data_IF_099907284810
#
_entry.id   IF_099907284810
#
_cell.length_a   1.000
_cell.length_b   1.000
_cell.length_c   1.000
_cell.angle_alpha   90.00
_cell.angle_beta   90.00
_cell.angle_gamma   90.00
#
_symmetry.space_group_name_H-M   'P 1'
#
loop_
_entity.id
_entity.type
_entity.pdbx_description
1 polymer ?
#
# COMPACT_ATOMS: atom_id res chain seq x y z
N UNK A 1 -16.75 -13.36 -3.60
CA UNK A 1 -16.72 -14.68 -4.12
C UNK A 1 -15.37 -15.00 -3.04
N UNK A 2 -15.47 -16.16 -2.03
CA UNK A 2 -14.47 -16.63 -1.41
C UNK A 2 -13.91 -17.88 -1.50
N UNK A 3 -12.31 -18.28 -1.96
CA UNK A 3 -12.51 -19.43 -2.63
C UNK A 3 -11.69 -20.30 -1.04
N UNK A 4 -12.80 -21.16 -0.74
CA UNK A 4 -13.78 -22.24 0.30
C UNK A 4 -12.63 -23.45 -0.25
N UNK A 5 -12.43 -23.64 -1.24
CA UNK A 5 -11.91 -25.27 -2.22
C UNK A 5 -10.08 -25.11 -2.64
N UNK A 6 -9.43 -25.84 -2.58
CA UNK A 6 -8.23 -25.68 -3.13
C UNK A 6 -8.97 -26.04 -4.89
N UNK A 7 -7.81 -25.68 -5.54
CA UNK A 7 -7.80 -25.46 -7.31
C UNK A 7 -7.75 -26.79 -7.20
N UNK A 8 -8.72 -27.45 -8.00
CA UNK A 8 -8.46 -28.95 -8.50
C UNK A 8 -7.86 -28.07 -10.01
N UNK A 9 -6.27 -28.89 -9.90
CA UNK A 9 -5.52 -28.23 -11.01
C UNK A 9 -5.22 -29.55 -12.40
N UNK A 10 -6.02 -30.58 -12.06
CA UNK A 10 -6.33 -31.62 -13.02
C UNK A 10 -7.69 -31.45 -14.18
N UNK A 11 -9.14 -30.89 -12.84
CA UNK A 11 -9.88 -30.28 -13.66
C UNK A 11 -9.58 -29.06 -14.77
N UNK A 12 -8.78 -28.20 -14.03
CA UNK A 12 -8.30 -27.20 -15.01
C UNK A 12 -7.62 -27.54 -16.33
N UNK A 13 -6.35 -28.30 -16.33
CA UNK A 13 -5.94 -28.66 -17.44
C UNK A 13 -7.03 -29.47 -18.39
N UNK A 14 -7.82 -30.60 -17.85
CA UNK A 14 -8.81 -31.17 -18.66
C UNK A 14 -9.79 -29.83 -19.48
N UNK A 15 -10.65 -29.32 -18.38
CA UNK A 15 -11.15 -28.06 -19.22
C UNK A 15 -10.93 -26.90 -20.05
N UNK A 16 -9.34 -26.87 -20.31
CA UNK A 16 -8.68 -25.55 -20.42
C UNK A 16 -8.94 -25.07 -21.93
N UNK A 17 -9.45 -25.79 -22.67
CA UNK A 17 -9.53 -25.78 -24.09
C UNK A 17 -10.83 -25.38 -24.26
N UNK A 18 -12.08 -25.62 -23.37
CA UNK A 18 -13.16 -25.22 -23.28
C UNK A 18 -13.45 -23.94 -22.86
N UNK A 19 -12.37 -23.50 -21.72
CA UNK A 19 -12.55 -21.97 -21.08
C UNK A 19 -11.79 -21.02 -22.43
N UNK A 20 -10.99 -21.64 -23.34
CA UNK A 20 -10.08 -20.71 -24.31
C UNK A 20 -11.52 -20.56 -24.99
N UNK A 21 -11.93 -21.92 -25.42
CA UNK A 21 -13.32 -21.31 -26.27
C UNK A 21 -14.15 -20.39 -26.28
N UNK A 22 -14.47 -20.43 -24.76
CA UNK A 22 -15.50 -19.79 -23.45
C UNK A 22 -15.08 -17.98 -24.06
N UNK A 23 -13.71 -18.03 -24.06
CA UNK A 23 -13.14 -16.76 -23.45
C UNK A 23 -13.25 -16.36 -25.06
N UNK A 24 -12.83 -17.04 -26.25
CA UNK A 24 -13.08 -16.73 -27.51
C UNK A 24 -14.17 -16.27 -28.12
N UNK A 25 -15.50 -16.66 -27.95
CA UNK A 25 -17.13 -16.47 -28.00
C UNK A 25 -17.29 -14.99 -27.40
N UNK A 26 -17.09 -14.94 -26.18
CA UNK A 26 -17.06 -13.67 -25.17
C UNK A 26 -16.57 -12.81 -26.25
N UNK A 27 -15.10 -12.59 -26.39
CA UNK A 27 -14.09 -11.25 -27.13
C UNK A 27 -15.00 -11.50 -28.28
N UNK A 28 -15.41 -12.63 -29.43
CA UNK A 28 -16.43 -12.06 -30.41
C UNK A 28 -17.49 -11.74 -30.36
N UNK A 29 -18.52 -11.95 -29.02
CA UNK A 29 -19.85 -11.20 -29.27
C UNK A 29 -19.66 -9.52 -28.48
N UNK A 30 -18.31 -9.72 -28.80
CA UNK A 30 -17.71 -7.86 -28.03
C UNK A 30 -17.58 -7.78 -26.24
N UNK A 31 -17.99 -8.82 -25.49
CA UNK A 31 -17.47 -8.64 -24.47
C UNK A 31 -16.21 -7.82 -24.02
N UNK A 32 -16.36 -6.53 -23.36
CA UNK A 32 -15.13 -5.96 -22.96
C UNK A 32 -14.05 -6.71 -21.95
N UNK A 33 -12.90 -7.01 -22.57
CA UNK A 33 -12.04 -8.09 -21.62
C UNK A 33 -11.34 -7.14 -20.06
N UNK A 34 -11.61 -5.46 -19.85
CA UNK A 34 -11.75 -5.02 -18.69
C UNK A 34 -12.90 -4.40 -18.31
N UNK A 35 -12.63 -4.35 -16.88
CA UNK A 35 -13.38 -3.75 -15.76
C UNK A 35 -14.07 -2.31 -16.59
N UNK A 36 -15.47 -2.02 -16.30
CA UNK A 36 -16.16 -0.64 -16.29
C UNK A 36 -15.69 0.10 -14.92
N UNK A 37 -15.55 1.19 -15.24
CA UNK A 37 -15.00 2.10 -13.93
C UNK A 37 -15.75 1.24 -12.49
N UNK A 38 -16.99 1.73 -12.56
CA UNK A 38 -17.81 1.17 -11.85
C UNK A 38 -17.53 -0.64 -10.89
N UNK A 39 -17.60 -1.28 -12.18
CA UNK A 39 -16.91 -2.67 -11.58
C UNK A 39 -15.76 -2.39 -11.45
N UNK A 40 -14.18 -1.85 -11.63
CA UNK A 40 -13.20 -1.07 -11.20
C UNK A 40 -13.11 -0.69 -9.44
N UNK A 41 -14.26 0.13 -9.47
CA UNK A 41 -14.66 0.65 -8.12
C UNK A 41 -15.25 -0.60 -6.52
N UNK A 42 -16.04 -1.41 -7.68
CA UNK A 42 -16.67 -2.61 -6.45
C UNK A 42 -15.45 -3.50 -6.08
N UNK A 43 -14.64 -3.62 -7.18
CA UNK A 43 -13.39 -5.15 -7.07
C UNK A 43 -13.01 -4.35 -6.40
N UNK A 44 -12.37 -2.99 -6.26
CA UNK A 44 -11.13 -2.46 -5.34
C UNK A 44 -11.87 -2.25 -3.71
N UNK A 45 -13.51 -1.91 -3.77
CA UNK A 45 -13.66 -1.31 -2.22
C UNK A 45 -13.51 -3.12 -1.71
N UNK A 46 -13.94 -4.35 -2.55
CA UNK A 46 -13.89 -6.03 -2.19
C UNK A 46 -12.32 -6.31 -1.61
N UNK A 47 -11.32 -5.83 -2.64
CA UNK A 47 -9.95 -6.08 -2.20
C UNK A 47 -9.40 -5.35 -0.90
N UNK A 48 -10.05 -4.23 -0.38
CA UNK A 48 -9.72 -3.75 0.96
C UNK A 48 -9.68 -4.55 2.20
N UNK A 49 -10.93 -5.42 1.84
CA UNK A 49 -11.26 -6.31 3.22
C UNK A 49 -10.18 -7.26 2.80
N UNK A 50 -9.55 -7.64 1.94
CA UNK A 50 -8.46 -9.11 1.62
C UNK A 50 -6.87 -8.23 1.61
N UNK A 51 -6.72 -6.47 1.84
CA UNK A 51 -5.41 -6.40 2.23
C UNK A 51 -5.04 -7.03 3.07
N UNK A 52 -3.70 -7.32 3.36
CA UNK A 52 -2.96 -7.35 4.13
C UNK A 52 -2.83 -6.12 4.97
N UNK A 53 -2.64 -6.01 6.77
CA UNK A 53 -2.30 -4.90 7.15
C UNK A 53 -0.70 -4.81 7.57
N UNK A 54 0.10 -3.82 6.79
CA UNK A 54 1.24 -3.12 6.90
C UNK A 54 1.70 -3.92 8.01
N UNK A 55 2.73 -4.50 8.50
CA UNK A 55 3.34 -4.02 9.77
C UNK A 55 4.14 -2.81 10.19
N UNK A 56 3.19 -2.37 11.48
CA UNK A 56 3.29 -1.02 11.93
C UNK A 56 2.40 -0.09 11.55
N UNK A 57 1.17 -0.43 10.63
CA UNK A 57 0.04 0.02 10.00
C UNK A 57 -0.50 0.86 11.20
N UNK A 58 -0.93 0.30 11.75
CA UNK A 58 -1.95 1.02 13.37
C UNK A 58 -1.17 1.80 13.78
N UNK A 59 0.34 1.68 14.68
CA UNK A 59 0.94 2.57 15.05
C UNK A 59 1.53 4.13 15.04
N UNK A 60 1.70 3.71 13.63
CA UNK A 60 1.71 4.46 12.42
C UNK A 60 0.94 5.40 12.18
N UNK A 61 -0.30 4.45 11.78
CA UNK A 61 -1.60 5.51 11.66
C UNK A 61 -1.73 6.53 12.61
N UNK A 62 -1.77 5.84 14.12
CA UNK A 62 -2.47 6.64 15.54
C UNK A 62 -1.39 7.60 15.65
N UNK A 63 -0.29 7.42 15.68
CA UNK A 63 1.24 8.38 15.12
C UNK A 63 1.06 9.74 15.40
N UNK A 64 0.28 9.35 13.53
CA UNK A 64 0.57 10.68 12.62
C UNK A 64 -1.38 10.71 12.68
N UNK A 65 -1.96 10.65 13.65
CA UNK A 65 -3.50 11.01 13.53
C UNK A 65 -3.32 12.39 14.96
N UNK A 66 -2.15 11.96 15.68
CA UNK A 66 -1.71 12.13 17.20
C UNK A 66 -1.25 14.13 17.65
N UNK A 67 -0.94 14.14 15.96
CA UNK A 67 0.14 15.32 16.30
C UNK A 67 -0.47 15.99 14.32
N UNK A 68 0.70 17.15 14.49
CA UNK A 68 0.81 17.82 13.02
C UNK A 68 2.23 17.54 12.77
N UNK A 69 2.32 16.76 12.40
CA UNK A 69 3.76 15.92 12.04
C UNK A 69 3.76 16.94 10.54
N UNK A 70 4.74 17.64 10.14
CA UNK A 70 4.87 18.57 8.80
C UNK A 70 6.22 17.84 8.11
N UNK A 71 7.25 17.60 9.18
CA UNK A 71 8.42 17.13 8.39
C UNK A 71 9.44 16.15 8.90
N UNK A 72 9.13 14.96 9.05
CA UNK A 72 10.36 13.59 9.77
C UNK A 72 10.81 12.74 8.74
N UNK A 73 11.34 11.74 9.45
CA UNK A 73 12.04 10.54 8.91
C UNK A 73 11.68 9.48 8.42
N UNK A 74 11.61 8.58 7.88
CA UNK A 74 11.02 7.12 8.54
C UNK A 74 11.50 6.53 9.67
N UNK A 75 12.63 6.62 10.23
CA UNK A 75 13.51 6.34 11.34
C UNK A 75 12.68 7.00 12.68
N UNK A 76 12.79 8.11 12.35
CA UNK A 76 11.81 9.23 13.49
C UNK A 76 10.40 8.19 13.80
N UNK A 77 9.50 8.61 12.13
CA UNK A 77 8.02 8.19 12.85
C UNK A 77 8.18 7.02 13.57
N UNK A 78 9.09 5.85 13.09
CA UNK A 78 9.31 4.49 13.49
C UNK A 78 9.61 4.43 15.00
N UNK A 79 10.12 5.65 15.33
CA UNK A 79 10.88 5.93 16.82
C UNK A 79 9.60 6.19 17.27
N UNK A 80 8.92 6.74 17.22
CA UNK A 80 7.82 7.76 17.93
C UNK A 80 6.81 7.10 17.74
N UNK A 81 6.34 6.52 17.26
CA UNK A 81 5.22 5.61 17.12
C UNK A 81 5.10 4.27 18.12
N UNK A 82 6.27 4.17 18.18
CA UNK A 82 6.83 2.78 19.03
C UNK A 82 7.12 1.60 18.79
N UNK A 83 7.21 1.67 17.46
CA UNK A 83 7.32 0.72 16.48
C UNK A 83 7.93 0.08 16.82
N UNK A 84 9.78 0.60 16.28
CA UNK A 84 11.13 -0.03 16.96
C UNK A 84 11.43 0.99 18.77
N UNK A 85 12.29 0.43 18.75
CA UNK A 85 13.13 0.89 19.80
C UNK A 85 14.35 1.86 19.88
N UNK A 86 14.78 1.55 18.78
CA UNK A 86 16.30 2.15 18.47
C UNK A 86 16.06 1.51 16.89
N UNK A 87 16.48 3.13 16.12
CA UNK A 87 17.01 3.24 14.97
C UNK A 87 17.88 1.95 14.03
N UNK A 88 19.13 1.51 14.63
CA UNK A 88 19.99 0.54 14.41
C UNK A 88 19.16 -0.73 14.59
N UNK A 89 17.94 -1.02 14.84
CA UNK A 89 17.03 -2.37 14.96
C UNK A 89 16.60 -1.98 13.39
N UNK A 90 16.28 -1.11 12.94
CA UNK A 90 15.59 -1.24 11.42
C UNK A 90 16.15 -1.80 10.48
N UNK A 91 15.46 -2.57 9.98
CA UNK A 91 15.80 -4.09 8.74
C UNK A 91 15.03 -2.98 7.84
N UNK A 92 15.81 -3.36 6.24
CA UNK A 92 15.98 -2.85 5.31
C UNK A 92 14.42 -3.13 4.24
N UNK A 93 13.57 -4.42 4.99
CA UNK A 93 12.29 -4.97 4.41
C UNK A 93 11.02 -4.04 5.51
N UNK A 94 11.35 -3.59 6.64
CA UNK A 94 10.61 -2.88 7.55
C UNK A 94 10.36 -1.61 7.45
N UNK A 95 11.56 -0.68 6.80
CA UNK A 95 11.69 0.28 6.38
C UNK A 95 10.96 0.40 5.21
N UNK A 96 10.81 -0.52 3.99
CA UNK A 96 10.06 -0.22 3.01
C UNK A 96 8.81 -0.39 3.25
N UNK A 97 8.56 -1.02 4.47
CA UNK A 97 6.74 -1.02 5.06
C UNK A 97 6.39 0.38 5.65
N UNK A 98 7.08 0.54 6.41
CA UNK A 98 6.62 1.83 6.82
C UNK A 98 6.48 2.88 5.88
N UNK A 99 7.62 3.15 4.93
CA UNK A 99 7.14 3.79 3.75
C UNK A 99 6.00 3.51 2.86
N UNK A 100 5.33 2.14 2.74
CA UNK A 100 4.45 2.24 2.24
C UNK A 100 2.93 2.77 2.90
N UNK A 101 2.91 2.56 4.23
CA UNK A 101 2.06 3.15 5.19
C UNK A 101 2.08 4.67 4.76
N UNK A 102 3.40 5.61 5.28
CA UNK A 102 2.93 7.19 5.26
C UNK A 102 3.25 7.16 3.79
N UNK A 103 3.10 6.92 2.59
CA UNK A 103 2.57 6.82 1.42
C UNK A 103 0.73 7.22 1.03
N UNK A 104 0.56 5.77 1.64
CA UNK A 104 -1.20 5.43 2.02
C UNK A 104 -1.83 6.85 2.55
N UNK A 105 -1.09 7.10 3.56
CA UNK A 105 -1.70 8.32 4.47
C UNK A 105 -0.89 9.45 4.13
N UNK A 106 -0.80 9.99 2.77
CA UNK A 106 -0.32 11.11 2.27
C UNK A 106 0.89 11.59 2.02
N UNK A 107 1.83 10.93 2.48
CA UNK A 107 3.15 11.61 2.88
C UNK A 107 4.09 10.94 2.13
N UNK A 108 4.88 12.27 1.14
CA UNK A 108 5.48 11.95 0.52
C UNK A 108 7.07 12.20 0.53
N UNK A 109 7.78 11.97 0.12
CA UNK A 109 9.26 12.08 0.31
C UNK A 109 9.87 13.51 -0.50
N UNK A 110 9.75 14.77 0.38
CA UNK A 110 10.18 16.19 0.09
C UNK A 110 11.35 16.60 0.66
N UNK A 111 11.64 17.69 -0.44
CA UNK A 111 12.66 19.04 0.87
C UNK A 111 12.11 19.59 1.39
N UNK A 112 12.62 19.29 3.28
CA UNK A 112 11.94 20.47 4.14
C UNK A 112 12.59 20.91 5.01
N UNK A 113 12.73 22.45 5.05
CA UNK A 113 13.94 23.23 6.07
C UNK A 113 13.44 22.80 7.03
N UNK A 114 14.57 22.50 8.10
CA UNK A 114 14.77 21.89 9.08
C UNK A 114 15.99 22.81 10.03
N UNK A 115 15.55 23.16 11.40
CA UNK A 115 16.76 23.92 12.04
C UNK A 115 17.70 22.90 12.78
N UNK A 116 18.84 23.20 12.36
CA UNK A 116 20.03 22.02 12.82
C UNK A 116 21.05 23.10 13.51
N UNK A 117 21.41 23.02 14.66
CA UNK A 117 22.74 24.06 14.90
C UNK A 117 22.42 25.44 15.35
N UNK A 118 21.11 26.02 15.17
CA UNK A 118 20.41 27.11 14.81
C UNK A 118 20.43 28.00 13.06
N UNK A 119 20.87 26.96 12.52
CA UNK A 119 21.25 27.22 11.09
C UNK A 119 19.54 26.40 9.91
N UNK A 120 19.34 26.74 9.31
CA UNK A 120 18.03 26.65 8.17
C UNK A 120 18.64 25.28 7.11
N UNK A 121 18.71 24.44 7.42
CA UNK A 121 19.67 23.73 6.42
C UNK A 121 17.87 22.56 5.86
N UNK A 122 18.33 22.68 4.31
CA UNK A 122 17.58 22.11 3.84
C UNK A 122 17.56 20.63 3.22
N UNK A 123 16.85 19.62 3.76
CA UNK A 123 16.87 18.15 4.12
C UNK A 123 16.06 17.52 3.10
N UNK A 124 15.53 16.25 2.98
CA UNK A 124 14.80 15.10 2.38
C UNK A 124 14.37 14.51 3.63
N UNK A 125 12.87 15.06 3.60
CA UNK A 125 11.61 14.54 4.30
C UNK A 125 10.27 13.81 4.09
N UNK A 126 9.75 13.43 4.66
CA UNK A 126 8.32 12.94 4.46
C UNK A 126 7.42 14.37 4.67
N UNK A 127 7.06 14.54 4.20
CA UNK A 127 6.17 16.21 4.27
C UNK A 127 4.33 15.49 3.52
N UNK A 128 3.20 16.26 4.37
CA UNK A 128 2.26 15.62 4.32
C UNK A 128 2.02 16.35 2.18
N UNK A 129 1.10 15.92 1.85
CA UNK A 129 0.65 16.34 0.34
C UNK A 129 0.17 17.42 1.06
N UNK A 130 -0.24 18.61 0.51
CA UNK A 130 -0.84 19.54 0.37
C UNK A 130 -2.04 19.32 -0.72
N UNK A 131 -2.91 19.55 -0.66
CA UNK A 131 -4.25 19.19 -1.64
C UNK A 131 -4.59 20.79 -2.34
#
# INVERSE_FOLDING_TARGET
>A
MEITKRVDVKALKRDRDRIWAGAVLAYRAGDQPFLTIEEEKEVSERNKTFSVSLLYEDKLVDWLASGDHNAFTVEHALVESGCIANVTELKRPERLEAVKVLNRCGYHRGKATVMEYGKPVRKNRYVRRQK
#
